data_IF_986863384413
#
_entry.id   IF_986863384413
#
_cell.length_a   1.000
_cell.length_b   1.000
_cell.length_c   1.000
_cell.angle_alpha   90.00
_cell.angle_beta   90.00
_cell.angle_gamma   90.00
#
_symmetry.space_group_name_H-M   'P 1'
#
loop_
_entity.id
_entity.type
_entity.pdbx_description
1 polymer ?
#
# COMPACT_ATOMS: atom_id res chain seq x y z
N UNK A 1 -18.75 -1.91 -9.82
CA UNK A 1 -18.92 -1.44 -8.31
C UNK A 1 -17.17 -0.32 -8.22
N UNK A 2 -17.66 0.65 -8.31
CA UNK A 2 -16.35 1.59 -7.70
C UNK A 2 -15.85 0.75 -6.40
N UNK A 3 -14.45 0.67 -6.82
CA UNK A 3 -13.87 -0.16 -5.46
C UNK A 3 -14.14 1.01 -4.33
N UNK A 4 -14.41 0.78 -2.77
CA UNK A 4 -14.65 1.77 -2.00
C UNK A 4 -13.11 2.19 -1.67
N UNK A 5 -11.97 2.53 -2.47
CA UNK A 5 -10.75 2.71 -2.04
C UNK A 5 -10.21 2.77 -3.29
N UNK A 6 -9.00 4.16 -2.81
CA UNK A 6 -8.61 4.71 -4.25
C UNK A 6 -6.86 4.65 -3.71
N UNK A 7 -6.26 4.50 -5.43
CA UNK A 7 -4.71 4.31 -5.13
C UNK A 7 -4.10 5.36 -5.98
N UNK A 8 -3.27 6.17 -5.95
CA UNK A 8 -2.53 7.14 -6.55
C UNK A 8 -1.13 6.95 -6.37
N UNK A 9 -0.34 7.30 -7.35
CA UNK A 9 1.14 8.03 -7.03
C UNK A 9 1.29 9.77 -7.31
N UNK A 10 1.37 10.14 -6.08
CA UNK A 10 1.69 11.58 -6.10
C UNK A 10 3.22 11.82 -6.58
N UNK A 11 4.03 11.25 -6.39
CA UNK A 11 5.12 11.49 -6.48
C UNK A 11 5.71 10.01 -6.36
N UNK A 12 7.33 10.21 -7.03
CA UNK A 12 8.30 9.03 -7.32
C UNK A 12 8.72 8.06 -6.11
N UNK A 13 8.53 8.40 -4.71
CA UNK A 13 8.84 7.93 -3.87
C UNK A 13 7.17 7.60 -2.82
N UNK A 14 6.17 7.94 -3.25
CA UNK A 14 5.04 7.47 -2.16
C UNK A 14 3.72 7.08 -3.12
N UNK A 15 3.52 5.97 -2.42
CA UNK A 15 1.99 5.76 -3.02
C UNK A 15 0.98 6.24 -1.97
N UNK A 16 -0.02 6.99 -2.28
CA UNK A 16 -1.37 7.75 -1.78
C UNK A 16 -2.36 6.54 -2.06
N UNK A 17 -2.95 5.71 -0.76
CA UNK A 17 -3.63 4.55 -0.80
C UNK A 17 -5.23 5.16 0.45
N UNK A 18 -5.90 5.75 -0.34
CA UNK A 18 -7.18 6.36 0.21
C UNK A 18 -8.63 5.11 0.66
N UNK A 19 -9.10 4.62 1.71
CA UNK A 19 -10.03 3.98 1.97
C UNK A 19 -11.40 4.60 2.87
N UNK A 20 -12.20 4.97 2.70
CA UNK A 20 -13.68 5.60 2.79
C UNK A 20 -12.79 7.27 3.44
N UNK A 21 -12.59 7.32 5.06
CA UNK A 21 -12.42 8.50 5.30
C UNK A 21 -10.73 8.84 5.63
N UNK A 22 -10.32 7.56 6.06
CA UNK A 22 -8.53 7.18 5.81
C UNK A 22 -7.46 7.34 4.72
N UNK A 23 -6.48 7.94 5.04
CA UNK A 23 -5.74 7.90 3.78
C UNK A 23 -4.59 7.55 4.62
N UNK A 24 -3.44 6.83 3.73
CA UNK A 24 -1.91 6.11 3.97
C UNK A 24 -1.04 6.64 2.90
N UNK A 25 -0.04 7.30 3.18
CA UNK A 25 1.15 7.49 2.25
C UNK A 25 1.93 6.18 2.70
N UNK A 26 2.40 5.14 1.44
CA UNK A 26 3.08 4.20 1.39
C UNK A 26 4.55 4.37 1.17
N UNK A 27 5.10 4.53 1.80
CA UNK A 27 6.52 5.03 1.46
C UNK A 27 7.26 4.15 0.40
N UNK A 28 7.44 4.43 -1.24
CA UNK A 28 7.79 3.18 -2.29
C UNK A 28 8.05 3.90 -3.29
N UNK A 29 9.90 3.61 -3.38
CA UNK A 29 11.27 4.50 -4.51
C UNK A 29 10.59 3.48 -5.96
N UNK A 30 9.79 3.91 -6.47
CA UNK A 30 9.31 3.78 -7.93
C UNK A 30 10.89 3.89 -8.69
N UNK A 31 11.95 4.20 -8.69
CA UNK A 31 12.80 4.11 -8.98
C UNK A 31 13.94 2.76 -9.14
N UNK A 32 13.15 2.30 -8.05
CA UNK A 32 14.13 1.15 -7.88
C UNK A 32 13.58 -0.15 -9.02
N UNK A 33 14.58 -1.16 -9.02
CA UNK A 33 14.35 -2.02 -10.31
C UNK A 33 13.67 -3.11 -9.55
N UNK A 34 13.40 -2.94 -8.59
CA UNK A 34 12.34 -4.09 -7.48
C UNK A 34 11.57 -3.34 -6.73
N UNK A 35 10.67 -3.76 -6.40
CA UNK A 35 9.38 -2.92 -5.61
C UNK A 35 9.19 -3.51 -4.59
N UNK A 36 9.39 -3.48 -3.49
CA UNK A 36 9.22 -4.64 -2.51
C UNK A 36 8.10 -4.02 -1.74
N UNK A 37 7.10 -5.22 -1.14
CA UNK A 37 6.07 -4.58 -0.48
C UNK A 37 6.07 -5.70 0.28
N UNK A 38 6.03 -5.24 2.12
CA UNK A 38 6.25 -6.26 3.40
C UNK A 38 4.99 -4.94 4.19
N UNK A 39 4.55 -6.06 5.15
CA UNK A 39 3.75 -5.56 6.49
C UNK A 39 4.40 -3.62 6.99
N UNK A 40 5.66 -3.47 6.83
CA UNK A 40 6.08 -2.09 7.24
C UNK A 40 5.53 -1.06 6.69
N UNK A 41 5.19 -1.18 5.39
CA UNK A 41 4.98 -0.40 4.46
C UNK A 41 3.18 0.25 4.88
N UNK A 42 2.63 -0.39 5.70
CA UNK A 42 0.87 0.20 5.74
C UNK A 42 0.86 0.33 7.48
N UNK A 43 1.39 1.59 8.18
CA UNK A 43 1.93 1.72 9.28
C UNK A 43 0.94 2.28 10.05
N UNK A 44 0.63 3.46 9.31
CA UNK A 44 0.07 4.43 9.84
C UNK A 44 -1.09 5.20 8.83
N UNK A 45 -2.16 5.64 9.27
CA UNK A 45 -2.83 5.88 8.67
C UNK A 45 -2.73 7.75 8.69
N UNK A 46 -2.89 8.27 8.11
CA UNK A 46 -3.11 10.11 8.10
C UNK A 46 -3.64 10.60 8.80
N UNK A 47 -3.21 12.12 8.63
CA UNK A 47 -4.60 12.87 10.26
C UNK A 47 -5.60 12.72 9.32
N UNK A 48 -7.07 12.63 10.33
CA UNK A 48 -7.02 13.12 12.03
C UNK A 48 -6.60 11.58 12.11
N UNK A 49 -6.36 10.34 11.60
CA UNK A 49 -6.55 8.83 12.26
C UNK A 49 -5.08 8.23 12.56
N UNK A 50 -4.30 9.03 12.92
CA UNK A 50 -2.64 8.41 13.26
C UNK A 50 -2.21 8.11 14.56
N UNK A 51 -3.02 8.24 14.92
CA UNK A 51 -3.33 6.90 16.15
C UNK A 51 -4.29 6.19 15.98
N UNK A 52 -4.94 5.74 14.95
CA UNK A 52 -5.87 4.54 15.28
C UNK A 52 -4.44 3.48 14.50
N UNK A 53 -4.57 2.37 15.73
CA UNK A 53 -4.09 0.67 15.09
C UNK A 53 -4.74 0.06 14.26
N UNK A 54 -3.50 0.01 12.72
CA UNK A 54 -4.03 -0.74 12.27
C UNK A 54 -3.36 -2.39 12.10
N UNK A 55 -4.86 -3.34 12.51
CA UNK A 55 -4.57 -4.51 12.52
C UNK A 55 -3.95 -5.58 11.28
N UNK A 56 -3.02 -6.26 11.62
CA UNK A 56 -2.41 -7.29 10.28
C UNK A 56 -3.47 -7.77 9.32
N UNK A 57 -4.70 -7.79 9.45
CA UNK A 57 -5.44 -8.33 8.43
C UNK A 57 -5.61 -7.36 7.89
N UNK A 58 -6.17 -6.05 8.26
CA UNK A 58 -6.21 -4.56 7.28
C UNK A 58 -4.86 -4.47 6.22
N UNK A 59 -3.51 -3.83 6.80
CA UNK A 59 -2.48 -4.13 6.27
C UNK A 59 -2.44 -4.92 4.83
N UNK A 60 -2.39 -6.48 5.50
CA UNK A 60 -2.27 -7.44 3.95
C UNK A 60 -3.12 -7.10 3.11
N UNK A 61 -4.94 -6.72 3.58
CA UNK A 61 -5.80 -6.33 2.55
C UNK A 61 -5.35 -4.77 1.53
N UNK A 62 -4.54 -3.99 2.42
CA UNK A 62 -3.87 -2.75 1.68
C UNK A 62 -3.21 -3.26 0.36
N UNK A 63 -1.85 -4.12 1.15
CA UNK A 63 -0.59 -4.26 0.55
C UNK A 63 -1.05 -5.50 -1.02
N UNK A 64 -2.39 -6.24 -0.98
CA UNK A 64 -3.16 -6.92 -1.77
C UNK A 64 -3.35 -6.08 -3.05
N UNK A 65 -4.40 -5.22 -2.39
CA UNK A 65 -4.48 -4.12 -3.49
C UNK A 65 -4.20 -3.10 -3.73
N UNK A 66 -2.91 -3.12 -3.34
CA UNK A 66 -1.11 -2.25 -3.60
C UNK A 66 -0.70 -3.06 -4.77
N UNK A 67 -0.41 -4.33 -4.26
CA UNK A 67 0.10 -5.61 -5.24
C UNK A 67 -0.82 -5.53 -6.66
N UNK A 68 -1.95 -5.53 -6.51
CA UNK A 68 -2.89 -5.73 -7.78
C UNK A 68 -3.02 -4.40 -8.69
N UNK A 69 -2.78 -3.19 -8.13
CA UNK A 69 -2.61 -2.07 -8.37
C UNK A 69 -1.87 -1.73 -9.28
N UNK A 70 -0.20 -2.09 -8.43
CA UNK A 70 1.32 -2.06 -9.48
C UNK A 70 1.05 -3.05 -10.37
N UNK A 71 0.66 -4.48 -10.17
CA UNK A 71 1.59 -5.35 -11.36
C UNK A 71 0.09 -5.19 -12.40
N UNK A 72 -1.62 -5.07 -11.91
CA UNK A 72 -2.29 -5.10 -12.87
C UNK A 72 -2.78 -3.98 -13.74
N UNK A 73 -3.04 -2.95 -12.68
CA UNK A 73 -3.37 -1.71 -13.74
C UNK A 73 -2.30 -1.05 -14.04
N UNK A 74 -0.74 -0.96 -13.41
CA UNK A 74 0.29 0.20 -13.84
C UNK A 74 1.37 -0.80 -14.48
N UNK A 75 1.26 -2.51 -14.45
CA UNK A 75 2.06 -3.22 -14.98
C UNK A 75 3.66 -2.73 -14.50
N UNK A 76 4.04 -3.28 -13.55
CA UNK A 76 5.05 -3.11 -12.88
C UNK A 76 5.13 -4.59 -12.87
N UNK A 77 6.85 -4.91 -13.37
CA UNK A 77 6.92 -6.51 -13.56
C UNK A 77 8.05 -6.93 -12.27
N UNK A 78 8.45 -6.30 -11.63
CA UNK A 78 9.71 -6.69 -10.63
C UNK A 78 8.65 -6.30 -9.05
N UNK A 79 7.98 -6.63 -8.49
CA UNK A 79 6.83 -6.92 -7.56
C UNK A 79 7.13 -7.52 -7.03
N UNK A 80 7.89 -7.31 -5.83
CA UNK A 80 8.18 -8.57 -4.69
C UNK A 80 7.08 -8.29 -3.17
N UNK A 81 6.54 -9.39 -3.06
CA UNK A 81 5.41 -9.36 -2.11
C UNK A 81 6.10 -10.26 -0.84
N UNK A 82 6.47 -9.79 -0.08
CA UNK A 82 6.84 -11.11 1.52
C UNK A 82 5.82 -10.93 1.93
N UNK A 83 5.04 -12.01 2.48
CA UNK A 83 4.01 -12.24 2.62
C UNK A 83 4.52 -12.79 4.35
N UNK A 84 4.36 -11.59 5.49
CA UNK A 84 5.01 -12.02 6.80
C UNK A 84 4.79 -13.17 7.69
N UNK A 85 5.91 -14.51 7.26
CA UNK A 85 5.84 -15.50 7.78
C UNK A 85 5.47 -15.38 9.23
N UNK A 86 4.53 -15.87 9.64
CA UNK A 86 4.56 -15.81 11.10
C UNK A 86 5.18 -17.08 11.71
N UNK A 87 6.05 -16.32 12.74
CA UNK A 87 6.48 -17.01 13.64
C UNK A 87 7.36 -16.44 14.72
#
# INVERSE_FOLDING_TARGET
MCPGYEIRIPHFYCLEYREQDHTMLLEIDFRDSVIYLDDSLAMVWEAPFTQEKIESAVRRRILDRVYDYLVRQRGFKNVEYEEGDGR
#
